data_IF_028103852022
#
_entry.id   IF_028103852022
#
_cell.length_a   1.000
_cell.length_b   1.000
_cell.length_c   1.000
_cell.angle_alpha   90.00
_cell.angle_beta   90.00
_cell.angle_gamma   90.00
#
_symmetry.space_group_name_H-M   'P 1'
#
loop_
_entity.id
_entity.type
_entity.pdbx_description
1 polymer ?
#
# COMPACT_ATOMS: atom_id res chain seq x y z
N UNK A 1 5.57 -24.68 -6.18
CA UNK A 1 5.04 -23.44 -6.59
C UNK A 1 3.82 -23.02 -6.79
N UNK A 2 2.91 -23.00 -6.06
CA UNK A 2 1.41 -22.70 -6.13
C UNK A 2 1.12 -21.77 -6.93
N UNK A 3 0.76 -21.36 -8.39
CA UNK A 3 0.26 -20.26 -9.09
C UNK A 3 -0.84 -20.04 -8.13
N UNK A 4 -0.67 -19.21 -7.35
CA UNK A 4 -1.96 -17.83 -6.81
C UNK A 4 -2.91 -17.62 -7.83
N UNK A 5 -4.27 -17.81 -8.37
CA UNK A 5 -4.52 -16.90 -9.51
C UNK A 5 -4.54 -15.38 -8.54
N UNK A 6 -4.39 -14.45 -9.12
CA UNK A 6 -4.64 -12.99 -8.68
C UNK A 6 -5.88 -12.18 -9.18
N UNK A 7 -6.72 -12.22 -8.49
CA UNK A 7 -8.44 -11.52 -8.95
C UNK A 7 -7.51 -9.99 -9.26
N UNK A 8 -8.10 -9.38 -10.49
CA UNK A 8 -7.45 -8.15 -11.38
C UNK A 8 -8.75 -7.17 -10.57
N UNK A 9 -9.02 -6.10 -10.26
CA UNK A 9 -9.90 -5.05 -10.53
C UNK A 9 -10.30 -4.61 -11.48
N UNK A 10 -11.52 -4.02 -11.92
CA UNK A 10 -12.64 -3.48 -12.83
C UNK A 10 -11.28 -2.60 -13.81
N UNK A 11 -10.95 -2.28 -14.82
CA UNK A 11 -10.25 -1.38 -15.54
C UNK A 11 -11.47 -0.16 -15.80
N UNK A 12 -12.51 -0.11 -15.37
CA UNK A 12 -13.61 1.00 -16.51
C UNK A 12 -13.91 2.51 -15.58
N UNK A 13 -12.45 2.14 -14.07
CA UNK A 13 -12.46 3.45 -13.30
C UNK A 13 -13.41 3.26 -12.16
N UNK A 14 -14.09 2.41 -12.15
CA UNK A 14 -15.10 2.09 -11.02
C UNK A 14 -14.81 2.13 -9.68
N UNK A 15 -13.26 2.06 -9.45
CA UNK A 15 -12.76 2.43 -8.23
C UNK A 15 -11.92 3.19 -8.23
N UNK A 16 -12.24 4.01 -6.99
CA UNK A 16 -11.07 4.67 -6.39
C UNK A 16 -10.00 4.46 -5.72
N UNK A 17 -8.73 5.11 -5.58
CA UNK A 17 -7.27 4.25 -5.07
C UNK A 17 -7.50 4.00 -3.41
N UNK A 18 -8.30 4.23 -2.67
CA UNK A 18 -8.86 3.66 -1.74
C UNK A 18 -9.73 2.24 -1.49
N UNK A 19 -10.44 2.02 -2.62
CA UNK A 19 -11.37 0.91 -3.16
C UNK A 19 -10.49 -0.53 -3.90
N UNK A 20 -9.73 0.16 -4.69
CA UNK A 20 -8.27 -0.70 -5.17
C UNK A 20 -7.81 -0.98 -4.15
N UNK A 21 -7.63 -0.49 -3.09
CA UNK A 21 -6.57 -1.39 -1.84
C UNK A 21 -7.23 -2.10 -0.67
N UNK A 22 -8.53 -1.87 -0.81
CA UNK A 22 -9.69 -3.12 -0.29
C UNK A 22 -10.48 -3.76 -1.25
N UNK A 23 -10.44 -3.96 -2.28
CA UNK A 23 -10.05 -5.02 -3.47
C UNK A 23 -9.21 -5.91 -3.26
N UNK A 24 -8.15 -5.34 -2.71
CA UNK A 24 -6.62 -6.21 -3.04
C UNK A 24 -7.06 -7.04 -1.69
N UNK A 25 -7.01 -6.21 -0.74
CA UNK A 25 -7.30 -6.40 0.63
C UNK A 25 -8.20 -7.28 0.92
N UNK A 26 -9.21 -7.81 0.22
CA UNK A 26 -10.12 -8.67 -0.01
C UNK A 26 -10.00 -9.97 -0.54
N UNK A 27 -9.80 -9.92 -1.83
CA UNK A 27 -9.39 -10.76 -3.01
C UNK A 27 -8.15 -11.26 -2.98
N UNK A 28 -6.84 -10.73 -2.45
CA UNK A 28 -5.32 -11.18 -2.85
C UNK A 28 -4.95 -11.28 -1.56
N UNK A 29 -5.68 -11.13 -0.18
CA UNK A 29 -5.08 -10.81 1.11
C UNK A 29 -3.68 -11.23 1.03
N UNK A 30 -3.76 -12.32 1.11
CA UNK A 30 -2.23 -12.69 1.08
C UNK A 30 -0.74 -13.07 0.14
N UNK A 31 -1.16 -12.20 -1.04
CA UNK A 31 -0.53 -11.77 -2.40
C UNK A 31 0.48 -10.65 -1.12
N UNK A 32 1.66 -11.07 -1.58
CA UNK A 32 2.86 -10.20 -1.37
C UNK A 32 2.27 -8.84 -2.28
N UNK A 33 2.29 -7.34 -1.35
CA UNK A 33 2.17 -6.62 -2.47
C UNK A 33 3.60 -5.39 -2.48
N UNK A 34 4.38 -5.45 -1.15
CA UNK A 34 5.96 -5.00 -1.35
C UNK A 34 6.61 -6.07 -0.47
N UNK A 35 7.70 -5.76 -0.90
CA UNK A 35 9.00 -6.55 -0.63
C UNK A 35 10.19 -5.37 0.02
N UNK A 36 10.56 -5.33 0.86
CA UNK A 36 12.27 -4.43 1.02
C UNK A 36 12.97 -5.58 2.06
N UNK A 37 14.69 -4.98 1.93
CA UNK A 37 15.16 -5.40 2.56
C UNK A 37 15.26 -4.99 4.46
N UNK A 38 14.83 -5.81 5.49
CA UNK A 38 15.02 -5.83 6.80
C UNK A 38 16.33 -4.80 7.71
N UNK A 39 16.23 -3.44 7.44
CA UNK A 39 16.89 -2.70 8.18
C UNK A 39 18.43 -3.73 8.87
N UNK A 40 19.67 -3.50 8.78
CA UNK A 40 20.58 -4.26 9.82
C UNK A 40 20.65 -6.09 9.31
N UNK A 41 20.02 -6.31 8.48
CA UNK A 41 20.03 -8.16 8.24
C UNK A 41 20.01 -8.15 7.23
N UNK A 42 20.23 -9.36 6.22
CA UNK A 42 20.30 -9.66 4.55
C UNK A 42 19.03 -10.34 4.60
N UNK A 43 17.94 -10.50 5.58
CA UNK A 43 16.19 -10.90 5.63
C UNK A 43 15.79 -10.09 4.87
N UNK A 44 15.10 -10.29 3.75
CA UNK A 44 13.59 -9.43 3.14
C UNK A 44 12.30 -9.38 3.64
N UNK A 45 11.43 -8.61 4.10
CA UNK A 45 10.50 -8.61 4.27
C UNK A 45 9.40 -7.93 3.49
N UNK A 46 8.72 -9.09 3.39
CA UNK A 46 6.98 -9.21 2.80
C UNK A 46 5.97 -8.51 3.57
N UNK A 47 5.19 -7.43 2.66
CA UNK A 47 3.66 -7.01 2.92
C UNK A 47 2.66 -7.83 2.18
N UNK A 48 1.91 -8.31 2.47
CA UNK A 48 0.78 -8.72 1.98
C UNK A 48 -0.31 -7.50 1.29
N UNK A 49 -1.37 -8.05 0.66
CA UNK A 49 -2.05 -6.57 0.70
C UNK A 49 -2.97 -6.72 1.81
N UNK A 50 -3.51 -7.10 2.63
CA UNK A 50 -4.22 -6.95 3.75
C UNK A 50 -3.28 -6.28 4.95
N UNK A 51 -1.87 -6.54 4.82
CA UNK A 51 -1.27 -5.95 5.76
C UNK A 51 -1.38 -4.68 5.59
N UNK A 52 -0.95 -4.18 4.28
CA UNK A 52 -0.94 -2.70 3.99
C UNK A 52 -2.02 -2.17 4.11
N UNK A 53 -3.29 -2.75 3.37
CA UNK A 53 -4.65 -2.11 3.64
C UNK A 53 -4.59 -1.91 5.11
N UNK A 54 -4.58 -2.51 6.33
CA UNK A 54 -4.67 -2.27 7.65
C UNK A 54 -3.95 -1.52 8.23
N UNK A 55 -2.71 -1.03 7.82
CA UNK A 55 -2.03 0.14 7.69
C UNK A 55 -2.05 0.98 7.58
N UNK A 56 -2.61 1.57 6.15
CA UNK A 56 -3.16 2.66 5.89
C UNK A 56 -4.17 3.20 6.79
N UNK A 57 -4.96 2.05 6.71
CA UNK A 57 -6.64 2.34 8.32
C UNK A 57 -5.99 2.61 9.82
N UNK A 58 -4.78 2.47 9.72
CA UNK A 58 -4.19 3.12 11.09
C UNK A 58 -3.56 4.37 10.95
N UNK A 59 -3.24 4.56 9.70
CA UNK A 59 -2.40 5.92 9.04
C UNK A 59 -3.46 6.81 9.03
N UNK A 60 -4.20 6.82 8.22
CA UNK A 60 -5.74 6.91 7.94
C UNK A 60 -6.26 7.67 9.50
N UNK A 61 -6.50 7.08 10.56
CA UNK A 61 -7.72 6.78 11.41
C UNK A 61 -6.53 8.11 12.56
N UNK A 62 -4.82 7.98 12.14
CA UNK A 62 -4.38 8.90 13.83
C UNK A 62 -4.46 10.61 12.34
N UNK A 63 -4.72 10.70 11.25
CA UNK A 63 -4.47 11.76 10.81
C UNK A 63 -6.11 12.55 11.09
N UNK A 64 -6.85 11.71 10.73
CA UNK A 64 -8.19 12.07 11.04
C UNK A 64 -8.43 12.61 12.53
N UNK A 65 -7.63 12.12 13.34
CA UNK A 65 -7.95 12.53 14.68
C UNK A 65 -7.10 13.90 15.02
N UNK A 66 -6.09 14.75 14.01
CA UNK A 66 -5.47 15.62 14.28
C UNK A 66 -5.85 16.50 13.27
N UNK A 67 -6.18 16.85 11.93
CA UNK A 67 -7.10 17.56 11.83
C UNK A 67 -8.78 17.79 11.02
N UNK A 68 -9.19 18.51 10.42
CA UNK A 68 -9.96 18.48 9.66
C UNK A 68 -10.48 18.03 8.45
N UNK A 69 -11.49 17.61 7.72
CA UNK A 69 -12.22 17.21 6.48
C UNK A 69 -11.12 17.97 5.70
N UNK A 70 -10.64 17.34 4.43
CA UNK A 70 -9.97 18.03 3.33
C UNK A 70 -8.80 19.04 3.52
N UNK A 71 -8.35 18.77 4.54
CA UNK A 71 -7.03 19.16 4.86
C UNK A 71 -5.43 18.44 4.22
N UNK A 72 -5.16 19.80 3.41
CA UNK A 72 -3.72 19.26 2.83
C UNK A 72 -2.57 18.34 4.10
N UNK A 73 -2.64 17.41 3.45
CA UNK A 73 -1.70 16.39 4.59
C UNK A 73 0.16 16.74 3.62
N UNK A 74 0.85 17.47 4.07
CA UNK A 74 2.51 17.32 3.98
C UNK A 74 3.31 15.89 3.90
N UNK A 75 3.05 15.01 3.15
CA UNK A 75 4.56 13.78 3.54
C UNK A 75 5.73 14.02 3.20
N UNK A 76 6.39 14.32 4.52
CA UNK A 76 7.92 14.12 5.15
C UNK A 76 8.57 13.15 4.58
N UNK A 77 9.41 12.38 3.94
CA UNK A 77 9.69 10.87 4.13
C UNK A 77 11.40 10.98 3.56
N UNK A 78 12.19 10.34 4.40
CA UNK A 78 13.49 10.33 3.87
C UNK A 78 13.20 8.98 3.28
N UNK A 79 13.63 8.80 1.80
CA UNK A 79 13.54 8.20 0.69
C UNK A 79 14.55 8.39 -0.40
N UNK A 80 15.02 7.39 -0.39
CA UNK A 80 16.19 6.63 -1.87
C UNK A 80 15.52 6.37 -2.98
N UNK A 81 14.36 6.99 -3.19
CA UNK A 81 13.42 6.72 -3.98
C UNK A 81 13.27 7.60 -5.52
N UNK A 82 14.58 8.60 -5.41
CA UNK A 82 13.97 9.35 -6.48
C UNK A 82 14.27 9.38 -8.34
N UNK A 83 15.17 7.75 -7.75
CA UNK A 83 15.52 6.97 -9.17
C UNK A 83 14.49 6.25 -9.35
N UNK A 84 13.39 5.81 -9.22
CA UNK A 84 12.22 4.47 -9.36
C UNK A 84 10.88 5.02 -9.81
N UNK A 85 10.54 6.73 -9.65
CA UNK A 85 8.98 7.17 -9.67
C UNK A 85 9.77 8.67 -10.90
N UNK A 86 10.64 8.69 -11.25
CA UNK A 86 11.49 9.86 -12.15
C UNK A 86 11.60 9.23 -13.74
N UNK A 87 11.88 7.92 -13.43
CA UNK A 87 12.25 7.51 -15.05
C UNK A 87 10.92 7.08 -16.06
N UNK A 88 10.72 8.56 -16.46
CA UNK A 88 9.29 7.93 -17.74
C UNK A 88 10.60 8.05 -18.85
#
# INVERSE_FOLDING_TARGET
MVHRSVNYPPLDGSLFLPELLEFNARHNSNVTFYIYDKPGSSDLVSISHLDFYQACHRAAHEIVRTGAEKEVVALIGNSDTLLYQTVF
#
